data_IF_192912689714
#
_entry.id   IF_192912689714
#
_cell.length_a   1.000
_cell.length_b   1.000
_cell.length_c   1.000
_cell.angle_alpha   90.00
_cell.angle_beta   90.00
_cell.angle_gamma   90.00
#
_symmetry.space_group_name_H-M   'P 1'
#
loop_
_entity.id
_entity.type
_entity.pdbx_description
1 polymer ?
#
# COMPACT_ATOMS: atom_id res chain seq x y z
N UNK A 1 -27.59 -81.10 37.09
CA UNK A 1 -26.57 -80.42 38.50
C UNK A 1 -26.22 -78.70 38.54
N UNK A 2 -26.99 -78.18 38.91
CA UNK A 2 -27.13 -76.59 38.90
C UNK A 2 -26.16 -76.09 40.03
N UNK A 3 -25.50 -75.23 39.91
CA UNK A 3 -23.96 -75.07 41.00
C UNK A 3 -24.20 -73.13 40.35
N UNK A 4 -24.98 -72.25 41.33
CA UNK A 4 -24.75 -70.88 42.14
C UNK A 4 -23.30 -70.51 42.42
N UNK A 5 -22.80 -69.31 41.58
CA UNK A 5 -22.13 -68.44 41.94
C UNK A 5 -22.85 -67.31 42.41
N UNK A 6 -22.43 -66.86 43.55
CA UNK A 6 -23.31 -65.68 44.06
C UNK A 6 -21.92 -64.62 43.98
N UNK A 7 -22.84 -63.19 43.50
CA UNK A 7 -22.38 -61.91 43.94
C UNK A 7 -20.90 -61.72 44.97
N UNK A 8 -19.93 -60.81 44.66
CA UNK A 8 -19.08 -60.16 44.95
C UNK A 8 -18.02 -59.50 43.98
N UNK A 9 -18.53 -58.65 43.07
CA UNK A 9 -17.95 -57.93 41.85
C UNK A 9 -18.11 -56.40 42.43
N UNK A 10 -19.52 -56.02 43.02
CA UNK A 10 -20.61 -54.82 43.18
C UNK A 10 -19.58 -53.21 44.09
N UNK A 11 -19.14 -54.05 44.22
CA UNK A 11 -18.07 -52.94 45.49
C UNK A 11 -16.56 -52.05 45.26
N UNK A 12 -15.74 -52.54 44.80
CA UNK A 12 -14.92 -52.41 43.86
C UNK A 12 -14.70 -51.33 42.97
N UNK A 13 -15.80 -51.36 42.23
CA UNK A 13 -16.18 -50.66 41.17
C UNK A 13 -16.73 -48.81 41.47
N UNK A 14 -17.68 -48.70 42.19
CA UNK A 14 -18.05 -47.51 42.77
C UNK A 14 -16.61 -46.52 43.21
N UNK A 15 -15.79 -46.95 44.35
CA UNK A 15 -14.63 -45.97 44.48
C UNK A 15 -13.85 -45.45 43.73
N UNK A 16 -13.41 -46.35 43.02
CA UNK A 16 -12.62 -45.90 41.97
C UNK A 16 -13.18 -45.22 40.72
N UNK A 17 -14.48 -45.02 40.83
CA UNK A 17 -15.52 -44.09 39.93
C UNK A 17 -15.15 -42.54 40.56
N UNK A 18 -15.35 -42.55 42.06
CA UNK A 18 -15.28 -41.31 42.57
C UNK A 18 -13.90 -40.46 42.69
N UNK A 19 -13.06 -41.46 42.46
CA UNK A 19 -11.87 -40.96 42.75
C UNK A 19 -11.27 -40.27 41.24
N UNK A 20 -11.79 -40.85 40.17
CA UNK A 20 -11.46 -40.20 38.74
C UNK A 20 -12.60 -39.00 38.35
N UNK A 21 -13.34 -39.08 39.20
CA UNK A 21 -14.13 -37.70 39.32
C UNK A 21 -13.82 -36.97 39.51
N UNK A 22 -13.13 -36.78 41.00
CA UNK A 22 -12.61 -35.91 41.65
C UNK A 22 -11.45 -35.44 40.73
N UNK A 23 -10.56 -36.55 40.49
CA UNK A 23 -9.23 -35.60 39.77
C UNK A 23 -9.93 -35.26 38.69
N UNK A 24 -10.86 -35.45 37.67
CA UNK A 24 -11.52 -35.06 36.74
C UNK A 24 -11.52 -33.20 36.67
N UNK A 25 -12.48 -33.71 37.61
CA UNK A 25 -13.22 -31.94 38.14
C UNK A 25 -11.50 -30.71 38.77
N UNK A 26 -10.53 -31.92 39.79
CA UNK A 26 -9.58 -30.87 39.98
C UNK A 26 -8.38 -30.25 38.63
N UNK A 27 -8.38 -31.30 37.10
CA UNK A 27 -7.36 -30.90 36.47
C UNK A 27 -8.23 -29.64 35.59
N UNK A 28 -9.83 -30.19 35.47
CA UNK A 28 -10.66 -29.04 34.70
C UNK A 28 -10.11 -27.62 35.45
N UNK A 29 -10.35 -27.99 36.58
CA UNK A 29 -10.42 -26.31 37.37
C UNK A 29 -9.01 -25.78 37.13
N UNK A 30 -8.00 -26.83 37.27
CA UNK A 30 -6.50 -25.85 36.84
C UNK A 30 -6.32 -25.90 35.70
N UNK A 31 -6.91 -26.37 34.81
CA UNK A 31 -6.72 -26.01 33.42
C UNK A 31 -7.36 -24.69 32.94
N UNK A 32 -8.69 -24.67 33.27
CA UNK A 32 -9.35 -23.39 33.37
C UNK A 32 -8.55 -22.24 34.48
N UNK A 33 -8.13 -22.47 35.31
CA UNK A 33 -7.08 -21.04 36.18
C UNK A 33 -6.01 -20.79 35.18
N UNK A 34 -5.20 -22.06 34.57
CA UNK A 34 -4.10 -21.65 33.55
C UNK A 34 -4.66 -20.78 32.57
N UNK A 35 -5.46 -21.67 31.66
CA UNK A 35 -6.14 -20.68 30.75
C UNK A 35 -6.32 -18.94 31.21
N UNK A 36 -6.97 -19.00 32.15
CA UNK A 36 -7.26 -17.56 32.60
C UNK A 36 -5.80 -16.36 33.19
N UNK A 37 -4.74 -17.25 33.49
CA UNK A 37 -3.27 -16.89 33.49
C UNK A 37 -2.72 -16.31 32.34
N UNK A 38 -2.85 -17.69 31.39
CA UNK A 38 -2.44 -17.05 30.30
C UNK A 38 -3.19 -15.78 29.33
N UNK A 39 -3.91 -15.50 29.14
CA UNK A 39 -4.88 -14.80 28.64
C UNK A 39 -4.51 -13.69 29.25
N UNK A 40 -3.74 -12.61 30.02
CA UNK A 40 -3.32 -11.53 30.81
C UNK A 40 -1.99 -11.40 28.64
N UNK A 41 -2.20 -11.68 28.01
CA UNK A 41 -1.77 -10.72 26.73
C UNK A 41 -1.44 -9.39 27.61
N UNK A 42 -0.21 -8.42 27.25
CA UNK A 42 0.49 -7.45 28.12
C UNK A 42 -0.85 -6.18 27.19
N UNK A 43 -1.79 -5.62 27.72
CA UNK A 43 -2.53 -4.92 27.01
C UNK A 43 -1.53 -3.85 26.60
N UNK A 44 -1.22 -3.50 25.59
CA UNK A 44 -0.36 -1.97 25.01
C UNK A 44 -0.95 -0.99 26.11
N UNK A 45 -0.37 -0.78 26.64
CA UNK A 45 -0.54 0.80 27.49
C UNK A 45 -0.89 2.03 26.81
N UNK A 46 -2.02 2.46 27.01
CA UNK A 46 -2.41 3.53 26.18
C UNK A 46 -1.21 4.57 25.96
N UNK A 47 -1.12 5.33 24.76
CA UNK A 47 -0.24 6.47 24.33
C UNK A 47 -0.97 7.44 24.19
N UNK A 48 -0.54 8.98 25.28
CA UNK A 48 -0.98 9.87 24.51
C UNK A 48 0.26 10.94 23.75
N UNK A 49 -0.26 11.18 22.84
CA UNK A 49 1.04 12.18 21.74
C UNK A 49 0.51 13.63 22.60
N UNK A 50 1.06 14.06 22.46
CA UNK A 50 0.31 15.95 22.94
C UNK A 50 1.70 17.15 22.56
N UNK A 51 0.95 18.11 22.63
CA UNK A 51 1.80 19.31 22.02
C UNK A 51 2.36 19.50 20.43
N UNK A 52 1.61 18.43 19.38
CA UNK A 52 2.19 18.18 18.28
C UNK A 52 1.25 19.27 17.43
N UNK A 53 1.77 20.07 16.04
CA UNK A 53 0.84 19.73 15.06
C UNK A 53 0.11 18.92 14.26
N UNK A 54 -1.13 18.66 14.58
CA UNK A 54 -1.94 17.37 13.34
C UNK A 54 -2.44 17.94 12.57
N UNK A 55 -1.63 17.42 11.35
CA UNK A 55 -2.56 17.61 10.13
C UNK A 55 -3.35 16.39 9.58
N UNK A 56 -4.43 16.25 10.10
CA UNK A 56 -5.69 15.75 10.00
C UNK A 56 -5.74 14.26 9.24
N UNK A 57 -5.51 15.07 7.67
CA UNK A 57 -5.65 14.19 6.53
C UNK A 57 -6.88 14.86 5.82
N UNK A 58 -7.79 15.10 6.45
CA UNK A 58 -9.21 15.65 5.34
C UNK A 58 -8.90 17.17 5.23
N UNK A 59 -7.80 17.85 5.52
CA UNK A 59 -7.29 19.40 5.35
C UNK A 59 -7.40 20.42 6.35
N UNK A 60 -7.72 19.67 7.43
CA UNK A 60 -7.63 20.29 8.17
C UNK A 60 -6.58 20.48 9.47
N UNK A 61 -6.10 21.24 10.19
CA UNK A 61 -5.06 21.17 11.46
C UNK A 61 -5.33 21.67 12.80
N UNK A 62 -4.90 20.78 13.79
CA UNK A 62 -4.57 21.25 14.89
C UNK A 62 -3.51 21.66 15.52
N UNK A 63 -3.29 22.73 15.44
CA UNK A 63 -1.53 23.77 15.80
C UNK A 63 -1.13 22.82 17.20
N UNK A 64 -1.63 22.88 18.21
CA UNK A 64 -1.00 22.37 19.87
C UNK A 64 -2.18 21.08 19.95
N UNK A 65 -1.87 19.76 18.82
CA UNK A 65 -3.20 18.95 19.54
C UNK A 65 -2.49 17.31 20.34
N UNK A 66 -3.73 17.53 20.71
CA UNK A 66 -3.13 15.99 20.87
C UNK A 66 -3.91 14.54 20.38
N UNK A 67 -3.32 13.47 20.50
CA UNK A 67 -3.66 12.36 19.73
C UNK A 67 -3.35 11.19 21.35
N UNK A 68 -4.57 10.32 21.33
CA UNK A 68 -4.78 9.17 22.32
C UNK A 68 -4.97 8.22 21.38
N UNK A 69 -4.23 6.98 21.15
CA UNK A 69 -3.77 5.54 21.12
C UNK A 69 -3.85 4.29 22.10
N UNK A 70 -4.68 3.84 22.10
CA UNK A 70 -5.07 2.23 22.76
C UNK A 70 -5.28 0.97 22.30
N UNK A 71 -4.45 0.51 22.18
CA UNK A 71 -3.87 -0.83 21.44
C UNK A 71 -4.06 -0.47 19.77
N UNK A 72 -4.22 -0.84 19.01
CA UNK A 72 -4.27 -0.65 17.47
C UNK A 72 -5.06 0.63 16.61
N UNK A 73 -5.71 1.30 17.92
CA UNK A 73 -6.55 2.16 17.30
C UNK A 73 -6.56 4.07 18.08
N UNK A 74 -6.88 4.84 17.03
CA UNK A 74 -6.77 6.24 17.50
C UNK A 74 -8.44 6.33 17.88
N UNK A 75 -8.24 6.43 19.89
CA UNK A 75 -9.30 6.82 20.70
C UNK A 75 -9.87 7.99 20.44
N UNK A 76 -8.70 9.21 20.59
CA UNK A 76 -9.23 11.06 20.54
C UNK A 76 -8.45 11.34 19.74
N UNK A 77 -9.12 12.97 19.28
CA UNK A 77 -8.13 13.67 18.90
C UNK A 77 -8.67 14.97 19.25
N UNK A 78 -7.88 15.95 19.30
CA UNK A 78 -8.56 17.33 20.26
C UNK A 78 -7.38 18.25 20.12
N UNK A 79 -7.37 19.19 20.78
CA UNK A 79 -6.68 20.57 21.15
C UNK A 79 -5.85 19.72 22.87
N UNK A 80 -4.37 19.75 22.61
CA UNK A 80 -3.66 19.63 24.03
C UNK A 80 -4.21 19.52 25.45
N UNK A 81 -4.83 20.55 25.60
CA UNK A 81 -5.39 20.89 26.61
C UNK A 81 -6.63 19.70 27.14
N UNK A 82 -7.05 19.08 26.06
CA UNK A 82 -8.50 18.42 26.52
C UNK A 82 -8.49 17.00 26.15
N UNK A 83 -7.81 16.62 26.11
CA UNK A 83 -6.87 15.13 26.08
C UNK A 83 -5.94 14.75 27.28
N UNK A 84 -6.52 14.03 28.68
CA UNK A 84 -5.39 13.46 29.46
C UNK A 84 -4.95 11.79 29.30
N UNK A 85 -3.90 11.47 29.62
CA UNK A 85 -3.85 10.14 30.06
C UNK A 85 -3.97 9.74 30.52
N UNK A 86 -4.73 7.93 30.06
CA UNK A 86 -5.27 6.94 30.60
C UNK A 86 -4.43 6.78 32.25
N UNK A 87 -4.99 6.30 33.13
CA UNK A 87 -4.30 5.59 34.04
C UNK A 87 -3.42 4.24 33.55
N UNK A 88 -2.23 4.96 34.00
CA UNK A 88 -0.95 3.53 33.42
C UNK A 88 -0.62 3.89 32.13
N UNK A 89 -1.13 4.62 31.34
CA UNK A 89 -1.02 5.56 29.80
C UNK A 89 0.65 5.72 29.94
N UNK A 90 1.33 6.01 28.67
CA UNK A 90 2.76 6.79 28.43
C UNK A 90 2.45 7.86 27.87
N UNK A 91 2.92 9.17 27.68
CA UNK A 91 2.82 10.35 26.95
C UNK A 91 3.96 10.56 26.41
N UNK A 92 3.85 11.17 25.33
CA UNK A 92 4.81 11.71 24.43
C UNK A 92 4.58 13.17 24.38
N UNK A 93 5.76 14.15 24.69
CA UNK A 93 5.86 15.74 24.66
C UNK A 93 6.17 15.66 23.10
N UNK A 94 4.99 15.94 21.98
CA UNK A 94 5.39 16.44 20.69
C UNK A 94 5.82 18.01 20.83
N UNK A 95 6.51 18.66 21.39
CA UNK A 95 6.43 19.90 20.90
C UNK A 95 7.08 20.23 20.00
N UNK A 96 7.32 20.79 18.91
CA UNK A 96 7.53 21.50 17.92
C UNK A 96 7.85 20.15 16.50
N UNK A 97 6.70 19.06 16.84
CA UNK A 97 7.11 18.07 15.62
C UNK A 97 5.00 18.09 15.38
N UNK A 98 5.08 17.55 14.21
CA UNK A 98 4.34 17.36 13.40
C UNK A 98 3.69 15.51 13.20
N UNK A 99 2.46 15.52 13.59
CA UNK A 99 1.93 13.94 12.99
C UNK A 99 0.94 14.42 11.63
N UNK A 100 1.15 13.36 10.92
CA UNK A 100 0.48 13.29 9.93
C UNK A 100 -0.30 11.82 9.42
N UNK A 101 -1.41 11.26 8.65
CA UNK A 101 -1.55 10.24 8.90
C UNK A 101 -0.79 9.11 8.22
N UNK A 102 -0.63 8.18 7.95
CA UNK A 102 0.65 7.10 7.26
C UNK A 102 -0.10 7.05 5.90
N UNK A 103 2.00 7.64 4.80
CA UNK A 103 1.31 7.39 3.63
C UNK A 103 0.84 6.41 2.70
N UNK A 104 -0.11 6.49 1.48
CA UNK A 104 -0.12 5.28 1.24
C UNK A 104 0.10 5.50 -0.40
N UNK A 105 1.13 4.56 -1.20
CA UNK A 105 1.33 4.06 -2.13
C UNK A 105 0.47 3.62 -2.99
N UNK A 106 -0.62 4.05 -3.87
CA UNK A 106 -1.77 3.86 -4.95
C UNK A 106 -1.25 3.11 -6.01
N UNK A 107 0.13 2.65 -6.45
CA UNK A 107 0.45 2.54 -7.64
C UNK A 107 2.00 1.59 -7.61
N UNK A 108 2.10 0.42 -7.47
CA UNK A 108 3.07 0.04 -7.37
C UNK A 108 3.91 -1.24 -7.83
N UNK A 109 5.06 -1.78 -7.93
CA UNK A 109 4.79 -3.44 -8.58
C UNK A 109 5.77 -4.35 -7.90
N UNK A 110 5.22 -4.43 -6.21
CA UNK A 110 6.15 -5.01 -5.63
C UNK A 110 6.79 -6.78 -6.11
N UNK A 111 8.09 -6.80 -5.14
CA UNK A 111 8.73 -8.28 -5.20
C UNK A 111 9.90 -8.28 -6.22
N UNK A 112 9.62 -7.37 -7.52
CA UNK A 112 10.61 -7.36 -8.54
C UNK A 112 11.74 -6.36 -8.41
N UNK A 113 11.49 -5.94 -7.52
CA UNK A 113 13.16 -5.11 -6.94
C UNK A 113 13.54 -5.58 -5.50
N UNK A 114 15.02 -6.21 -5.72
CA UNK A 114 15.92 -6.84 -4.98
C UNK A 114 16.96 -5.80 -4.30
N UNK A 115 17.43 -6.20 -3.26
CA UNK A 115 18.57 -5.14 -3.00
C UNK A 115 19.55 -5.07 -3.55
N UNK A 116 20.35 -6.53 -4.57
CA UNK A 116 21.31 -6.25 -5.25
C UNK A 116 21.06 -6.21 -7.01
N UNK A 117 19.68 -5.95 -7.32
CA UNK A 117 19.01 -5.97 -8.91
C UNK A 117 17.51 -6.36 -8.73
N UNK A 118 17.00 -6.46 -10.25
CA UNK A 118 15.60 -6.18 -10.15
C UNK A 118 15.48 -7.20 -11.39
N UNK A 119 14.51 -8.19 -11.22
CA UNK A 119 14.27 -9.18 -12.06
C UNK A 119 13.12 -10.03 -11.16
N UNK A 120 12.43 -10.72 -12.06
CA UNK A 120 11.63 -12.07 -11.51
C UNK A 120 12.35 -13.50 -10.53
N UNK A 121 13.73 -13.00 -10.56
CA UNK A 121 14.70 -13.66 -9.20
C UNK A 121 14.66 -13.25 -7.80
N UNK A 122 13.91 -12.07 -8.10
CA UNK A 122 13.70 -11.46 -6.59
C UNK A 122 12.39 -11.44 -6.17
N UNK A 123 11.47 -11.82 -6.59
CA UNK A 123 9.89 -12.59 -6.34
C UNK A 123 9.97 -13.92 -5.47
N UNK A 124 10.38 -13.46 -4.25
CA UNK A 124 10.19 -14.22 -3.34
C UNK A 124 9.35 -13.83 -1.87
N UNK A 125 8.75 -14.33 -1.42
CA UNK A 125 8.05 -14.47 -0.29
C UNK A 125 9.18 -13.28 0.82
N UNK A 126 10.10 -13.82 1.22
CA UNK A 126 11.20 -12.27 2.14
C UNK A 126 11.22 -11.33 1.09
N UNK A 127 11.61 -11.05 0.21
CA UNK A 127 11.70 -9.82 -0.43
C UNK A 127 10.33 -9.07 -0.62
N UNK A 128 8.84 -9.54 -0.61
CA UNK A 128 8.01 -9.01 -0.64
C UNK A 128 7.80 -8.66 0.97
N UNK A 129 8.11 -9.17 1.35
CA UNK A 129 8.65 -8.63 3.41
C UNK A 129 9.11 -7.42 3.35
N UNK A 130 10.31 -7.55 2.31
CA UNK A 130 11.65 -6.67 2.66
C UNK A 130 11.18 -5.38 1.93
N UNK A 131 10.46 -5.47 1.16
CA UNK A 131 9.55 -4.24 -0.11
C UNK A 131 8.63 -3.66 0.82
N UNK A 132 7.81 -4.21 1.87
CA UNK A 132 6.84 -3.70 2.69
C UNK A 132 7.52 -3.32 3.75
N UNK A 133 8.35 -3.46 4.11
CA UNK A 133 9.45 -3.08 5.39
C UNK A 133 9.87 -1.47 4.65
N UNK A 134 10.51 -1.51 3.53
CA UNK A 134 10.81 -0.34 3.30
C UNK A 134 10.05 0.91 2.71
N UNK A 135 8.77 0.32 2.44
CA UNK A 135 7.44 1.03 2.45
C UNK A 135 7.27 1.58 4.18
N UNK A 136 7.05 1.02 4.80
CA UNK A 136 6.93 1.22 6.32
C UNK A 136 8.24 2.27 6.83
N UNK A 137 9.06 1.98 6.60
CA UNK A 137 10.66 2.50 7.01
C UNK A 137 10.35 4.15 6.51
N UNK A 138 9.78 4.19 5.31
CA UNK A 138 9.57 5.86 4.71
C UNK A 138 8.35 6.70 5.13
N UNK A 139 7.39 6.14 6.36
CA UNK A 139 6.49 6.03 6.55
C UNK A 139 5.01 6.19 5.78
N UNK A 140 5.12 4.64 5.09
CA UNK A 140 3.97 4.22 3.88
C UNK A 140 3.25 3.26 4.75
N UNK A 141 2.12 3.40 4.74
CA UNK A 141 1.55 2.31 5.90
C UNK A 141 0.19 1.22 4.81
N UNK A 142 0.52 1.35 3.76
CA UNK A 142 0.00 0.84 2.81
C UNK A 142 -0.07 1.19 0.95
N UNK A 143 0.45 -0.11 0.40
CA UNK A 143 0.57 -0.35 -1.02
C UNK A 143 -0.15 -1.24 -1.64
N UNK A 144 -0.48 -0.30 -3.09
CA UNK A 144 -1.72 -0.82 -3.73
C UNK A 144 -0.35 -1.66 -5.26
N UNK A 145 -0.32 -2.60 -5.23
CA UNK A 145 0.85 -3.65 -5.61
C UNK A 145 -0.68 -3.93 -7.54
N UNK A 146 -0.31 -3.37 -8.87
CA UNK A 146 -1.08 -3.22 -9.38
C UNK A 146 -1.03 -4.13 -10.73
N UNK A 147 -1.25 -5.49 -10.27
CA UNK A 147 -1.59 -6.51 -11.03
C UNK A 147 -0.23 -7.47 -11.94
N UNK A 148 0.44 -7.42 -11.06
CA UNK A 148 1.77 -8.37 -11.78
C UNK A 148 2.25 -9.37 -9.80
N UNK A 149 1.41 -9.17 -9.57
CA UNK A 149 1.21 -10.54 -8.20
C UNK A 149 0.88 -11.83 -8.43
N UNK A 150 1.77 -12.76 -7.78
CA UNK A 150 1.56 -14.12 -7.79
C UNK A 150 0.60 -14.07 -6.44
N UNK A 151 -1.14 -14.62 -7.07
CA UNK A 151 -1.37 -14.49 -5.36
C UNK A 151 -1.45 -15.36 -4.74
N UNK A 152 -0.82 -16.50 -4.68
CA UNK A 152 -0.56 -17.31 -3.57
C UNK A 152 0.59 -16.55 -2.31
N UNK A 153 1.20 -16.20 -3.06
CA UNK A 153 2.52 -15.27 -2.19
C UNK A 153 1.75 -14.20 -1.86
N UNK A 154 1.21 -13.29 -2.37
CA UNK A 154 0.44 -12.22 -1.91
C UNK A 154 -0.68 -12.43 -0.80
N UNK A 155 -0.99 -13.42 -0.80
CA UNK A 155 -2.15 -13.74 0.57
C UNK A 155 -1.39 -14.39 1.36
N UNK A 156 -0.45 -15.61 1.47
CA UNK A 156 0.56 -15.66 2.40
C UNK A 156 1.21 -14.59 2.94
N UNK A 157 1.86 -13.45 2.37
CA UNK A 157 2.27 -12.29 3.07
C UNK A 157 1.22 -11.92 3.86
N UNK A 158 0.40 -11.34 3.39
CA UNK A 158 -1.10 -10.75 4.08
C UNK A 158 -1.19 -11.50 5.14
N UNK A 159 -1.43 -12.72 5.62
CA UNK A 159 -1.67 -13.68 6.29
C UNK A 159 -0.70 -13.59 7.10
N UNK A 160 0.64 -13.17 7.01
CA UNK A 160 1.82 -13.07 8.00
C UNK A 160 1.61 -11.68 8.38
N UNK A 161 1.16 -10.64 7.57
CA UNK A 161 1.34 -9.45 8.27
C UNK A 161 0.64 -9.67 9.23
N UNK A 162 -0.64 -9.66 8.85
CA UNK A 162 -2.35 -9.67 9.95
C UNK A 162 -1.88 -10.43 11.20
N UNK A 163 -1.17 -11.96 10.96
CA UNK A 163 -0.54 -12.39 12.18
C UNK A 163 0.93 -11.61 12.86
N UNK A 164 1.10 -10.40 12.64
CA UNK A 164 1.76 -9.75 13.41
C UNK A 164 3.32 -10.35 13.24
N UNK A 165 3.35 -11.38 12.36
CA UNK A 165 4.62 -11.72 12.59
C UNK A 165 6.08 -11.15 11.88
N UNK A 166 5.56 -10.07 11.06
CA UNK A 166 6.69 -8.54 10.45
C UNK A 166 5.82 -7.72 10.58
N UNK A 167 6.67 -6.59 11.09
CA UNK A 167 5.91 -4.98 10.29
C UNK A 167 6.55 -4.29 9.11
N UNK A 168 5.10 -3.84 8.51
CA UNK A 168 5.05 -3.61 7.17
C UNK A 168 4.22 -2.73 6.70
N UNK A 169 3.88 -1.96 5.56
CA UNK A 169 3.15 -1.63 5.00
C UNK A 169 2.06 -2.98 4.71
N UNK A 170 0.68 -2.17 4.74
CA UNK A 170 -0.48 -2.97 4.41
C UNK A 170 -0.44 -3.32 2.34
N UNK A 171 -0.38 -4.26 2.22
CA UNK A 171 -0.34 -5.19 0.94
C UNK A 171 -1.72 -4.83 0.32
N UNK A 172 -2.14 -4.04 -0.79
CA UNK A 172 -3.47 -4.80 -1.79
C UNK A 172 -2.84 -5.06 -3.14
N UNK A 173 -3.15 -5.67 -3.71
CA UNK A 173 -3.10 -6.22 -5.19
C UNK A 173 -4.36 -6.67 -6.23
N UNK A 174 -3.69 -6.39 -7.74
CA UNK A 174 -5.21 -6.45 -8.45
C UNK A 174 -4.61 -8.01 -9.13
N UNK A 175 -5.90 -8.45 -10.15
CA UNK A 175 -5.15 -9.37 -11.41
C UNK A 175 -4.93 -8.03 -12.46
N UNK A 176 -3.92 -8.83 -12.99
CA UNK A 176 -3.76 -7.99 -14.16
C UNK A 176 -4.60 -8.48 -15.60
N UNK A 177 -4.99 -7.77 -16.11
CA UNK A 177 -5.92 -7.98 -17.52
C UNK A 177 -5.60 -7.36 -19.15
N UNK A 178 -5.07 -8.03 -20.09
CA UNK A 178 -4.43 -7.52 -21.35
C UNK A 178 -4.70 -8.61 -22.12
N UNK A 179 -4.21 -8.42 -23.85
CA UNK A 179 -4.52 -9.36 -24.57
C UNK A 179 -3.26 -10.48 -24.17
N UNK A 180 -3.37 -11.24 -24.53
CA UNK A 180 -2.64 -13.27 -24.40
C UNK A 180 -1.07 -12.38 -24.34
N UNK A 181 -0.63 -12.61 -23.51
CA UNK A 181 0.93 -12.81 -23.59
C UNK A 181 1.30 -10.92 -23.39
N UNK A 182 0.40 -10.36 -23.43
CA UNK A 182 0.86 -8.54 -23.38
C UNK A 182 0.25 -7.90 -21.75
N UNK A 183 0.57 -6.79 -22.21
CA UNK A 183 0.39 -5.73 -20.85
C UNK A 183 1.25 -4.85 -20.48
N UNK A 184 1.94 -5.17 -19.49
CA UNK A 184 3.16 -4.43 -19.12
C UNK A 184 4.26 -4.03 -19.79
N UNK A 185 4.94 -2.82 -19.67
CA UNK A 185 6.23 -2.86 -20.87
C UNK A 185 7.02 -3.90 -20.87
N UNK A 186 7.88 -4.07 -22.47
CA UNK A 186 8.33 -5.35 -22.48
C UNK A 186 8.91 -5.53 -21.72
N UNK A 187 9.90 -4.47 -21.08
CA UNK A 187 11.13 -5.30 -20.01
C UNK A 187 10.30 -5.53 -18.76
N UNK A 188 9.27 -5.27 -18.68
CA UNK A 188 9.08 -5.73 -17.23
C UNK A 188 7.81 -7.11 -17.31
N UNK A 189 7.03 -6.94 -18.24
CA UNK A 189 6.53 -7.96 -19.04
C UNK A 189 7.14 -9.24 -18.85
N UNK A 190 8.33 -9.61 -19.24
CA UNK A 190 9.18 -10.95 -19.26
C UNK A 190 9.59 -10.82 -18.03
N UNK A 191 9.72 -10.17 -17.13
CA UNK A 191 9.46 -10.23 -15.65
C UNK A 191 8.49 -11.01 -15.30
N UNK A 192 7.21 -10.31 -15.33
CA UNK A 192 6.12 -10.74 -14.71
C UNK A 192 5.69 -12.48 -15.05
N UNK A 193 5.91 -12.57 -16.63
CA UNK A 193 6.05 -14.33 -17.54
C UNK A 193 6.81 -15.16 -16.43
N UNK A 194 7.95 -14.54 -16.34
CA UNK A 194 8.66 -15.14 -16.01
C UNK A 194 8.88 -16.14 -14.42
N UNK A 195 7.78 -14.44 -13.46
CA UNK A 195 7.34 -15.14 -11.82
C UNK A 195 6.01 -16.19 -12.14
N UNK A 196 5.30 -15.91 -13.50
CA UNK A 196 4.10 -16.45 -13.56
C UNK A 196 4.67 -18.05 -14.30
N UNK A 197 5.57 -18.34 -14.84
CA UNK A 197 6.52 -19.74 -15.24
C UNK A 197 7.10 -20.05 -13.55
N UNK A 198 7.64 -19.48 -12.95
CA UNK A 198 8.27 -19.91 -11.92
C UNK A 198 7.09 -20.11 -10.67
N UNK A 199 6.19 -19.57 -10.55
CA UNK A 199 4.50 -19.68 -9.28
C UNK A 199 4.04 -20.90 -9.99
N UNK A 200 3.95 -20.94 -11.06
CA UNK A 200 2.47 -21.46 -11.72
C UNK A 200 1.29 -20.83 -11.46
N UNK A 201 1.39 -19.89 -11.17
CA UNK A 201 -0.08 -18.96 -10.97
C UNK A 201 -0.16 -18.12 -12.41
N UNK A 202 -1.34 -18.15 -12.09
CA UNK A 202 -1.74 -16.85 -12.91
C UNK A 202 -1.79 -15.23 -13.01
N UNK A 203 -1.02 -14.90 -13.39
CA UNK A 203 -0.63 -12.96 -13.50
C UNK A 203 -1.02 -12.50 -14.11
N UNK A 204 -0.92 -12.64 -15.43
CA UNK A 204 -1.38 -12.06 -16.27
C UNK A 204 -2.80 -12.53 -17.42
N UNK A 205 -4.40 -12.30 -17.02
CA UNK A 205 -5.12 -13.10 -17.78
C UNK A 205 -5.40 -12.66 -19.02
N UNK A 206 -4.88 -13.19 -20.03
CA UNK A 206 -5.03 -12.98 -21.38
C UNK A 206 -6.69 -13.14 -22.14
N UNK A 207 -7.22 -11.91 -22.71
CA UNK A 207 -8.28 -11.73 -23.09
C UNK A 207 -8.51 -12.02 -24.53
N UNK A 208 -9.04 -12.66 -24.99
CA UNK A 208 -9.67 -13.04 -26.92
C UNK A 208 -10.71 -12.36 -26.90
N UNK A 209 -11.37 -12.19 -26.23
CA UNK A 209 -13.05 -12.40 -26.67
C UNK A 209 -13.65 -11.81 -25.40
N UNK A 210 -15.02 -11.10 -25.17
CA UNK A 210 -15.81 -11.36 -24.14
C UNK A 210 -15.93 -12.22 -23.39
N UNK A 211 -16.80 -12.96 -23.70
CA UNK A 211 -16.81 -14.14 -23.03
C UNK A 211 -15.59 -14.61 -21.81
N UNK A 212 -14.27 -14.75 -22.74
CA UNK A 212 -13.08 -14.80 -21.99
C UNK A 212 -13.37 -14.36 -20.71
N UNK A 213 -13.47 -12.71 -21.65
CA UNK A 213 -12.79 -11.36 -20.20
C UNK A 213 -14.22 -11.85 -18.92
N UNK A 214 -15.09 -11.85 -19.54
CA UNK A 214 -16.40 -12.57 -18.39
C UNK A 214 -15.88 -13.34 -17.16
N UNK A 215 -15.40 -14.55 -18.01
CA UNK A 215 -14.60 -15.48 -17.52
C UNK A 215 -13.66 -15.25 -16.66
N UNK A 216 -12.77 -14.79 -17.01
CA UNK A 216 -11.53 -14.34 -16.01
C UNK A 216 -11.96 -13.45 -14.49
N UNK A 217 -12.95 -12.70 -15.23
CA UNK A 217 -13.95 -11.77 -14.02
C UNK A 217 -14.09 -12.52 -12.81
N UNK A 218 -14.91 -13.62 -13.22
CA UNK A 218 -15.84 -14.25 -11.99
C UNK A 218 -14.89 -15.33 -11.83
N UNK A 219 -13.33 -15.59 -12.02
CA UNK A 219 -12.68 -16.20 -11.59
C UNK A 219 -11.61 -15.59 -11.08
N UNK A 220 -11.10 -14.24 -10.95
CA UNK A 220 -10.82 -13.16 -9.98
C UNK A 220 -11.68 -12.90 -8.34
N UNK A 221 -12.97 -12.86 -9.09
CA UNK A 221 -13.61 -12.50 -7.77
C UNK A 221 -14.03 -14.12 -6.85
N UNK A 222 -13.97 -15.38 -7.68
CA UNK A 222 -14.34 -16.53 -6.82
C UNK A 222 -12.82 -16.79 -5.99
N UNK A 223 -10.75 -16.02 -6.08
CA UNK A 223 -10.07 -15.88 -5.21
C UNK A 223 -9.96 -14.16 -4.54
N UNK A 224 -11.20 -14.12 -3.76
CA UNK A 224 -10.81 -12.76 -3.40
C UNK A 224 -10.24 -11.51 -3.81
N UNK A 225 -9.91 -11.79 -4.86
CA UNK A 225 -9.44 -10.01 -5.56
C UNK A 225 -11.05 -9.07 -5.42
N UNK A 226 -9.97 -7.68 -4.94
CA UNK A 226 -11.00 -6.41 -4.72
C UNK A 226 -10.92 -5.61 -5.98
N UNK A 227 -9.94 -5.85 -6.94
CA UNK A 227 -8.84 -4.50 -7.91
C UNK A 227 -9.01 -5.76 -9.23
N UNK A 228 -9.20 -5.04 -10.16
CA UNK A 228 -8.85 -5.29 -11.55
C UNK A 228 -7.92 -4.80 -12.16
N UNK A 229 -6.58 -4.81 -12.80
CA UNK A 229 -5.95 -3.99 -13.62
C UNK A 229 -5.85 -4.11 -14.84
N UNK A 230 -6.44 -3.00 -15.35
CA UNK A 230 -6.32 -3.84 -17.21
C UNK A 230 -5.36 -2.94 -17.75
N UNK A 231 -4.75 -3.21 -18.73
CA UNK A 231 -3.45 -2.36 -19.77
C UNK A 231 -4.55 -2.35 -21.52
N UNK A 232 -4.78 -0.98 -21.13
CA UNK A 232 -5.27 -0.43 -22.87
C UNK A 232 -4.35 0.77 -22.93
N UNK A 233 -2.95 -0.50 -23.87
CA UNK A 233 -1.58 0.56 -24.22
C UNK A 233 -1.17 -0.42 -25.77
N UNK A 234 -0.49 -0.24 -26.71
CA UNK A 234 0.04 -0.50 -27.43
C UNK A 234 1.47 -0.41 -27.49
N UNK A 235 2.11 0.27 -26.24
CA UNK A 235 3.32 -0.04 -26.74
C UNK A 235 4.01 0.90 -27.54
N UNK A 236 3.29 1.98 -28.14
CA UNK A 236 3.62 2.56 -29.26
C UNK A 236 3.92 1.61 -31.01
N UNK A 237 2.77 0.55 -30.84
CA UNK A 237 2.64 -0.44 -31.70
C UNK A 237 3.43 -1.96 -31.53
N UNK A 238 4.33 -1.95 -30.58
CA UNK A 238 4.86 -2.97 -30.16
C UNK A 238 3.74 -4.49 -29.38
N UNK A 239 2.74 -4.20 -28.91
CA UNK A 239 1.98 -5.07 -28.39
C UNK A 239 0.76 -4.46 -28.84
N UNK A 240 -0.32 -5.29 -28.86
CA UNK A 240 -1.50 -5.10 -28.96
C UNK A 240 -2.53 -4.55 -28.28
N UNK A 241 -2.70 -3.44 -28.68
CA UNK A 241 -4.06 -2.63 -27.55
C UNK A 241 -5.36 -3.24 -27.09
N UNK A 242 -5.69 -3.35 -26.40
CA UNK A 242 -6.78 -3.79 -25.69
C UNK A 242 -8.68 -3.26 -25.97
N UNK A 243 -8.78 -4.17 -27.07
CA UNK A 243 -10.16 -4.03 -27.23
C UNK A 243 -11.07 -3.25 -26.92
N UNK A 244 -11.87 -2.49 -27.32
CA UNK A 244 -13.20 -1.80 -26.47
C UNK A 244 -14.11 -3.02 -26.30
N UNK A 245 -14.50 -3.91 -26.85
CA UNK A 245 -15.52 -5.40 -26.74
C UNK A 245 -14.88 -5.88 -25.30
N UNK A 246 -13.45 -5.69 -25.40
CA UNK A 246 -13.20 -6.26 -24.68
C UNK A 246 -12.98 -5.91 -23.15
N UNK A 247 -12.40 -4.74 -23.11
CA UNK A 247 -12.30 -3.79 -21.51
C UNK A 247 -13.91 -3.44 -21.02
N UNK A 248 -14.83 -3.29 -22.28
CA UNK A 248 -16.32 -3.00 -21.91
C UNK A 248 -16.75 -4.39 -20.66
N UNK A 249 -16.50 -5.20 -21.72
CA UNK A 249 -16.97 -6.72 -20.78
C UNK A 249 -16.36 -7.22 -19.52
N UNK A 250 -15.18 -6.50 -19.03
CA UNK A 250 -14.42 -6.34 -17.84
C UNK A 250 -14.88 -5.89 -17.15
N UNK A 251 -15.48 -4.58 -17.39
CA UNK A 251 -15.59 -3.47 -16.71
C UNK A 251 -17.20 -3.96 -16.41
N UNK A 252 -18.15 -4.60 -17.38
CA UNK A 252 -19.25 -4.84 -16.86
C UNK A 252 -19.92 -6.00 -15.54
N UNK A 253 -18.65 -6.68 -16.05
CA UNK A 253 -18.83 -7.89 -15.33
C UNK A 253 -17.92 -7.62 -13.58
N UNK A 254 -17.25 -6.58 -13.84
CA UNK A 254 -16.33 -6.56 -12.27
C UNK A 254 -17.25 -5.47 -11.57
N UNK A 255 -18.02 -4.81 -12.09
CA UNK A 255 -19.14 -3.93 -11.51
C UNK A 255 -19.94 -4.71 -11.00
N UNK A 256 -20.45 -5.96 -11.49
CA UNK A 256 -21.52 -6.76 -11.16
C UNK A 256 -20.81 -7.69 -10.19
N UNK A 257 -20.20 -8.27 -9.88
CA UNK A 257 -19.10 -8.82 -9.09
C UNK A 257 -18.58 -7.97 -7.75
N UNK A 258 -18.95 -6.19 -7.96
CA UNK A 258 -18.06 -5.41 -6.57
C UNK A 258 -16.68 -5.53 -6.75
N UNK A 259 -15.96 -5.89 -7.69
CA UNK A 259 -14.84 -4.98 -8.18
C UNK A 259 -14.47 -3.88 -8.32
N UNK A 260 -12.85 -3.50 -8.30
CA UNK A 260 -12.98 -1.77 -8.88
C UNK A 260 -11.74 -2.16 -10.64
N UNK A 261 -11.99 -1.73 -10.95
CA UNK A 261 -11.12 -1.88 -12.32
C UNK A 261 -10.31 -0.10 -12.87
N UNK A 262 -8.94 -0.91 -12.52
CA UNK A 262 -7.89 0.52 -12.42
C UNK A 262 -7.06 0.48 -14.22
N UNK A 263 -7.09 1.11 -14.90
CA UNK A 263 -6.56 1.41 -15.91
C UNK A 263 -5.38 2.13 -16.40
N UNK A 264 -4.39 1.14 -16.97
CA UNK A 264 -2.90 2.15 -17.62
C UNK A 264 -3.23 2.40 -18.68
N UNK A 265 -3.10 3.25 -19.00
CA UNK A 265 -3.62 4.08 -20.31
C UNK A 265 -2.14 4.92 -20.45
N UNK A 266 -2.15 5.38 -22.12
CA UNK A 266 -0.70 5.96 -22.76
C UNK A 266 -1.44 7.40 -22.65
N UNK A 267 -2.51 7.47 -23.36
CA UNK A 267 -3.15 8.61 -24.37
C UNK A 267 -4.35 9.11 -23.70
N UNK A 268 -4.31 10.46 -23.36
CA UNK A 268 -5.57 11.21 -22.98
C UNK A 268 -6.80 11.24 -23.86
N UNK A 269 -6.69 11.27 -25.23
CA UNK A 269 -7.81 10.15 -26.10
C UNK A 269 -8.37 9.40 -25.71
N UNK A 270 -7.65 8.27 -25.07
CA UNK A 270 -8.06 7.17 -24.52
C UNK A 270 -9.18 7.40 -23.56
N UNK A 271 -9.29 8.24 -22.43
CA UNK A 271 -9.92 8.35 -21.71
C UNK A 271 -11.61 8.55 -21.92
N UNK A 272 -11.92 9.06 -22.47
CA UNK A 272 -13.55 9.69 -23.02
C UNK A 272 -13.84 8.16 -22.58
N UNK A 273 -13.42 7.25 -23.87
CA UNK A 273 -14.46 5.75 -23.88
C UNK A 273 -13.81 4.97 -22.59
N UNK A 274 -12.82 5.20 -22.29
CA UNK A 274 -12.75 4.42 -20.73
C UNK A 274 -13.24 4.82 -19.28
N UNK A 275 -13.53 6.10 -19.16
CA UNK A 275 -14.63 6.28 -18.01
C UNK A 275 -16.43 6.27 -18.81
N UNK A 276 -16.49 6.07 -19.65
CA UNK A 276 -18.06 6.22 -20.59
C UNK A 276 -18.22 4.60 -20.26
N UNK A 277 -17.36 3.97 -20.62
CA UNK A 277 -17.19 2.02 -20.22
C UNK A 277 -17.55 1.86 -18.13
N UNK A 278 -16.92 2.87 -17.52
CA UNK A 278 -17.22 3.15 -15.98
C UNK A 278 -15.64 2.43 -15.54
N UNK A 279 -14.32 3.08 -15.87
CA UNK A 279 -13.38 2.70 -15.30
C UNK A 279 -13.29 3.68 -13.52
N UNK A 280 -12.79 3.11 -12.70
CA UNK A 280 -12.51 3.80 -11.60
C UNK A 280 -11.62 4.89 -11.43
N UNK A 281 -10.58 4.35 -11.97
CA UNK A 281 -9.49 5.43 -11.96
C UNK A 281 -8.26 5.03 -13.13
N UNK A 282 -7.26 6.04 -13.35
CA UNK A 282 -6.22 6.12 -14.61
C UNK A 282 -4.76 5.99 -13.59
N UNK A 283 -3.65 4.74 -13.98
CA UNK A 283 -2.67 4.63 -13.08
C UNK A 283 -1.73 5.42 -14.62
N UNK A 284 -0.57 6.10 -14.42
CA UNK A 284 0.22 6.85 -15.34
C UNK A 284 -1.01 7.89 -16.35
N UNK A 285 -2.21 8.03 -15.98
CA UNK A 285 -2.81 9.28 -17.01
C UNK A 285 -1.44 10.57 -17.36
N UNK A 286 -1.29 10.27 -18.04
CA UNK A 286 -0.02 10.78 -18.96
C UNK A 286 -0.53 12.43 -19.23
N UNK A 287 -0.22 12.84 -18.19
CA UNK A 287 0.05 14.78 -18.00
C UNK A 287 0.56 15.22 -18.84
N UNK A 288 0.25 15.79 -19.70
CA UNK A 288 0.25 16.23 -20.87
C UNK A 288 -0.35 17.10 -22.17
N UNK A 289 -0.20 17.42 -22.86
CA UNK A 289 -0.82 18.35 -23.60
C UNK A 289 -1.94 17.90 -24.12
N UNK A 290 -2.44 16.35 -24.22
CA UNK A 290 -3.48 15.85 -24.68
C UNK A 290 -4.35 15.94 -23.71
N UNK A 291 -3.98 16.17 -22.39
CA UNK A 291 -5.17 16.43 -21.40
C UNK A 291 -5.48 17.69 -21.03
N UNK A 292 -6.92 17.69 -21.36
CA UNK A 292 -7.43 19.06 -21.25
C UNK A 292 -8.51 19.47 -20.20
N UNK A 293 -9.41 20.62 -20.60
CA UNK A 293 -10.05 20.71 -19.73
C UNK A 293 -11.49 19.61 -19.75
N UNK A 294 -11.71 19.92 -20.60
CA UNK A 294 -13.23 18.94 -21.17
C UNK A 294 -13.02 17.05 -20.82
N UNK A 295 -11.75 16.78 -20.52
CA UNK A 295 -11.23 15.34 -20.33
C UNK A 295 -10.93 15.33 -18.87
N UNK A 296 -10.67 16.55 -18.07
CA UNK A 296 -10.50 16.80 -16.40
C UNK A 296 -11.97 17.01 -16.29
N UNK A 297 -13.07 17.62 -16.85
CA UNK A 297 -14.38 17.96 -16.45
C UNK A 297 -15.02 16.83 -16.79
N UNK A 298 -15.12 15.57 -17.09
CA UNK A 298 -15.62 14.33 -17.75
C UNK A 298 -14.91 13.09 -16.54
N UNK A 299 -13.84 13.45 -16.18
CA UNK A 299 -13.09 12.77 -14.91
C UNK A 299 -13.44 12.73 -13.72
N UNK A 300 -14.04 14.49 -13.55
CA UNK A 300 -14.40 14.97 -12.22
C UNK A 300 -16.07 14.42 -12.25
N UNK A 301 -16.80 14.77 -13.44
CA UNK A 301 -18.49 13.99 -13.42
C UNK A 301 -18.06 12.90 -12.86
N UNK A 302 -17.45 11.85 -13.40
CA UNK A 302 -17.84 10.54 -13.39
C UNK A 302 -17.01 10.24 -12.07
N UNK A 303 -16.60 10.72 -11.09
CA UNK A 303 -15.32 10.71 -9.90
C UNK A 303 -14.34 9.61 -10.07
N UNK A 304 -14.07 9.92 -11.33
CA UNK A 304 -12.47 8.97 -11.92
C UNK A 304 -11.18 9.55 -11.74
N UNK A 305 -10.94 9.22 -10.35
CA UNK A 305 -9.69 9.55 -10.04
C UNK A 305 -7.70 9.53 -10.84
N UNK A 306 -6.86 9.90 -11.21
CA UNK A 306 -5.68 9.65 -11.67
C UNK A 306 -4.66 9.81 -10.61
N UNK A 307 -3.56 8.42 -11.48
CA UNK A 307 -2.15 8.19 -10.26
C UNK A 307 -1.08 8.74 -11.45
N UNK A 308 -0.38 10.63 -11.40
CA UNK A 308 0.32 10.47 -12.83
C UNK A 308 1.79 9.69 -12.58
N UNK A 309 1.82 9.15 -11.88
CA UNK A 309 3.31 8.26 -11.51
C UNK A 309 5.01 9.27 -12.31
N UNK A 310 5.16 10.78 -12.51
CA UNK A 310 5.97 11.52 -12.90
C UNK A 310 7.21 10.90 -12.10
N UNK A 311 7.35 11.07 -11.21
CA UNK A 311 8.58 10.35 -10.23
C UNK A 311 9.14 9.64 -11.36
N UNK A 312 8.25 7.90 -12.13
CA UNK A 312 9.13 7.43 -12.68
C UNK A 312 9.71 7.62 -13.93
N UNK A 313 9.32 8.59 -14.15
CA UNK A 313 10.33 9.63 -15.97
C UNK A 313 11.51 9.98 -15.05
N UNK A 314 11.83 11.03 -14.04
CA UNK A 314 12.14 12.35 -13.10
C UNK A 314 13.67 11.23 -12.82
N UNK A 315 13.04 10.06 -11.87
CA UNK A 315 14.09 9.57 -11.16
C UNK A 315 15.07 8.43 -11.96
N UNK A 316 14.63 7.97 -13.12
CA UNK A 316 15.64 7.45 -14.34
C UNK A 316 16.71 7.75 -14.39
N UNK A 317 16.94 9.65 -14.74
CA UNK A 317 17.82 9.81 -14.83
C UNK A 317 18.57 10.45 -13.83
N UNK A 318 18.49 10.91 -12.96
CA UNK A 318 19.05 11.20 -11.43
C UNK A 318 19.74 10.36 -10.98
N UNK A 319 20.88 11.18 -10.63
CA UNK A 319 21.98 10.59 -9.80
C UNK A 319 21.65 9.80 -8.25
N UNK A 320 20.24 9.61 -8.04
CA UNK A 320 19.76 9.39 -6.54
C UNK A 320 20.75 8.38 -5.64
N UNK A 321 21.67 7.93 -6.26
CA UNK A 321 22.32 7.33 -4.86
C UNK A 321 23.24 8.81 -4.16
N UNK A 322 22.94 9.74 -4.54
CA UNK A 322 23.97 11.17 -3.95
C UNK A 322 22.79 11.51 -2.82
N UNK A 323 21.15 10.86 -2.83
CA UNK A 323 20.06 11.59 -1.73
C UNK A 323 20.71 10.62 -0.71
N UNK A 324 21.02 11.02 0.59
CA UNK A 324 21.10 10.61 1.93
C UNK A 324 19.72 9.94 2.84
N UNK A 325 18.44 10.59 2.16
CA UNK A 325 17.67 9.63 2.44
C UNK A 325 17.32 8.13 2.09
N UNK A 326 17.62 8.44 0.90
CA UNK A 326 17.86 6.83 -0.17
C UNK A 326 18.72 6.03 0.71
N UNK A 327 19.75 6.92 0.84
CA UNK A 327 21.01 5.79 1.10
C UNK A 327 20.89 5.24 2.63
N UNK A 328 19.92 5.63 3.30
CA UNK A 328 19.45 4.95 4.64
C UNK A 328 19.71 3.45 4.06
N UNK A 329 18.43 2.80 3.08
CA UNK A 329 17.80 1.57 3.02
C UNK A 329 19.09 0.72 2.04
N UNK A 330 19.99 1.58 1.13
CA UNK A 330 21.01 1.05 0.35
C UNK A 330 22.09 0.28 1.03
N UNK A 331 22.70 -0.99 0.10
CA UNK A 331 23.99 -1.25 0.61
C UNK A 331 25.12 -0.45 0.09
N UNK A 332 26.07 -0.47 0.53
CA UNK A 332 27.33 0.52 -0.21
C UNK A 332 27.67 0.32 -1.90
N UNK A 333 27.10 -0.92 -1.50
CA UNK A 333 27.68 -1.62 -3.66
C UNK A 333 26.57 -1.19 -4.67
N UNK A 334 25.57 -1.08 -3.88
CA UNK A 334 24.19 -0.34 -4.70
C UNK A 334 24.31 0.76 -4.65
N UNK A 335 24.41 1.78 -3.92
CA UNK A 335 24.50 2.96 -3.46
C UNK A 335 25.60 3.99 -4.64
N UNK A 336 26.96 2.83 -4.48
CA UNK A 336 28.28 3.45 -5.45
C UNK A 336 27.57 2.89 -7.31
N UNK A 337 26.57 2.16 -7.23
CA UNK A 337 26.25 1.52 -8.73
C UNK A 337 25.28 3.00 -9.13
N UNK A 338 24.56 3.50 -8.01
CA UNK A 338 23.27 4.54 -8.33
C UNK A 338 24.20 5.24 -8.56
N UNK A 339 25.42 5.97 -8.08
CA UNK A 339 25.78 7.17 -8.21
C UNK A 339 26.57 7.19 -9.91
N UNK A 340 26.70 5.79 -10.47
CA UNK A 340 27.56 5.93 -11.51
C UNK A 340 26.44 6.02 -12.95
N UNK A 341 25.29 5.16 -12.54
CA UNK A 341 24.35 4.95 -13.43
C UNK A 341 23.23 5.96 -13.53
N UNK A 342 23.93 7.31 -13.72
CA UNK A 342 22.91 8.33 -13.86
C UNK A 342 22.73 8.33 -15.42
N UNK A 343 22.01 8.35 -16.60
CA UNK A 343 22.26 8.49 -17.60
C UNK A 343 22.05 9.73 -18.22
N UNK A 344 22.81 10.84 -18.30
CA UNK A 344 22.53 12.20 -18.47
C UNK A 344 22.34 12.18 -19.43
N UNK A 345 21.95 11.75 -20.58
CA UNK A 345 21.03 11.79 -21.56
C UNK A 345 19.73 12.14 -21.39
N UNK A 346 18.97 10.76 -21.10
CA UNK A 346 17.86 11.43 -20.13
C UNK A 346 17.64 12.10 -19.52
N UNK A 347 18.06 12.95 -18.41
CA UNK A 347 17.72 13.96 -17.99
C UNK A 347 17.45 15.12 -18.94
N UNK A 348 17.73 15.21 -19.89
CA UNK A 348 17.59 16.71 -20.90
C UNK A 348 16.19 16.47 -21.26
N UNK A 349 15.71 15.12 -21.46
CA UNK A 349 14.31 14.86 -22.09
C UNK A 349 13.58 15.06 -20.79
N UNK A 350 13.56 14.32 -19.68
CA UNK A 350 12.39 14.11 -18.51
C UNK A 350 12.09 15.44 -18.07
N UNK A 351 13.05 16.34 -17.77
CA UNK A 351 13.25 17.77 -17.60
C UNK A 351 13.27 18.92 -18.29
N UNK A 352 12.59 18.68 -19.62
CA UNK A 352 12.44 19.72 -20.83
C UNK A 352 11.80 21.08 -20.34
N UNK A 353 11.81 22.19 -20.61
CA UNK A 353 10.59 23.30 -20.07
C UNK A 353 9.77 23.13 -20.76
N UNK A 354 9.43 22.63 -21.38
CA UNK A 354 7.96 22.29 -22.65
C UNK A 354 7.40 21.33 -21.75
N UNK A 355 7.98 20.36 -21.59
CA UNK A 355 7.40 19.28 -21.19
C UNK A 355 6.89 19.36 -19.55
N UNK A 356 7.38 20.25 -18.90
CA UNK A 356 7.03 21.17 -17.35
C UNK A 356 5.96 21.90 -17.59
N UNK A 357 5.98 22.60 -18.71
CA UNK A 357 5.08 23.51 -19.04
C UNK A 357 3.60 22.81 -19.23
N UNK A 358 3.88 22.09 -20.05
CA UNK A 358 2.50 21.28 -20.54
C UNK A 358 1.89 20.50 -19.31
N UNK A 359 2.91 19.85 -18.58
CA UNK A 359 2.42 18.91 -17.17
C UNK A 359 1.97 19.79 -15.94
N UNK A 360 2.40 21.40 -15.98
CA UNK A 360 1.89 22.12 -15.47
C UNK A 360 0.27 22.61 -15.36
N UNK A 361 -0.07 22.87 -16.66
CA UNK A 361 -1.11 23.01 -17.71
C UNK A 361 -1.82 21.99 -17.43
N UNK A 362 -1.50 20.70 -17.44
CA UNK A 362 -3.15 19.91 -17.61
C UNK A 362 -3.32 19.76 -16.44
N UNK A 363 -2.08 19.37 -15.22
CA UNK A 363 -2.33 19.53 -13.56
C UNK A 363 -3.22 20.77 -13.23
N UNK A 364 -2.87 21.74 -13.72
CA UNK A 364 -3.96 22.70 -13.38
C UNK A 364 -5.63 22.41 -13.61
N UNK A 365 -5.75 22.18 -15.04
CA UNK A 365 -6.48 21.34 -15.83
C UNK A 365 -7.36 20.37 -14.46
N UNK A 366 -6.75 19.21 -13.93
CA UNK A 366 -7.17 18.31 -13.08
C UNK A 366 -7.74 19.34 -11.70
N UNK A 367 -6.87 20.12 -11.23
CA UNK A 367 -7.26 20.71 -9.64
C UNK A 367 -8.42 21.53 -9.89
N UNK A 368 -8.23 22.49 -11.14
CA UNK A 368 -9.53 23.50 -11.45
C UNK A 368 -10.98 22.26 -11.38
N UNK A 369 -11.02 21.00 -11.74
CA UNK A 369 -11.88 20.36 -12.30
C UNK A 369 -12.41 19.61 -10.90
N UNK A 370 -11.57 19.87 -10.02
CA UNK A 370 -11.67 19.03 -8.78
C UNK A 370 -11.71 17.51 -9.05
N UNK A 371 -10.28 17.07 -10.04
CA UNK A 371 -10.87 15.86 -10.18
C UNK A 371 -9.04 15.12 -9.09
N UNK A 372 -10.05 14.16 -8.48
CA UNK A 372 -8.61 13.43 -7.16
C UNK A 372 -7.53 13.18 -8.23
N UNK A 373 -6.63 13.75 -8.17
CA UNK A 373 -5.12 13.22 -8.28
C UNK A 373 -4.64 12.47 -6.79
N UNK A 374 -4.45 11.25 -6.99
CA UNK A 374 -3.54 10.23 -6.26
C UNK A 374 -2.23 9.94 -5.86
N UNK A 375 -1.60 9.82 -5.00
CA UNK A 375 0.08 9.39 -4.90
C UNK A 375 -0.39 8.01 -5.32
N UNK A 376 0.62 7.52 -6.54
CA UNK A 376 1.24 6.60 -6.90
C UNK A 376 2.48 6.48 -7.52
N UNK A 377 3.39 5.57 -7.59
CA UNK A 377 5.11 5.97 -7.63
C UNK A 377 5.10 5.07 -8.83
N UNK A 378 4.74 3.81 -8.91
CA UNK A 378 5.36 2.55 -10.00
C UNK A 378 6.61 1.98 -9.76
N UNK A 379 7.23 2.40 -8.39
CA UNK A 379 7.75 1.73 -7.65
C UNK A 379 7.26 0.01 -7.98
N UNK A 380 9.27 -0.26 -8.83
CA UNK A 380 9.17 -1.91 -9.24
C UNK A 380 9.09 -2.05 -10.23
N UNK A 381 8.51 -1.59 -10.89
CA UNK A 381 8.21 -1.71 -12.09
C UNK A 381 9.46 -1.69 -12.96
N UNK A 382 10.88 -0.62 -12.91
CA UNK A 382 11.79 -0.54 -13.26
C UNK A 382 13.05 -0.81 -12.72
N UNK A 383 14.08 -1.08 -12.82
CA UNK A 383 15.44 -0.82 -12.30
C UNK A 383 15.45 0.22 -11.34
N UNK A 384 15.95 -0.20 -9.91
CA UNK A 384 16.34 1.40 -9.24
C UNK A 384 14.85 2.32 -9.09
N UNK A 385 14.01 2.02 -9.12
CA UNK A 385 12.60 3.16 -8.48
C UNK A 385 12.32 2.38 -7.25
N UNK A 386 12.79 2.78 -6.41
CA UNK A 386 12.95 1.91 -4.58
C UNK A 386 11.39 2.54 -4.25
N UNK A 387 11.18 1.70 -3.31
CA UNK A 387 9.95 1.76 -2.55
C UNK A 387 9.98 2.56 -1.58
N UNK A 388 8.83 3.91 -1.39
CA UNK A 388 8.96 4.54 -0.16
C UNK A 388 9.67 5.88 -0.17
N UNK A 389 10.68 5.45 -0.81
CA UNK A 389 11.55 6.97 -0.99
C UNK A 389 10.89 7.91 -2.57
N UNK A 390 10.32 6.73 -3.39
CA UNK A 390 10.46 7.62 -4.89
C UNK A 390 8.39 8.27 -4.39
N UNK A 391 7.56 8.00 -3.45
CA UNK A 391 5.93 8.76 -2.86
C UNK A 391 6.98 9.94 -2.71
N UNK A 392 7.98 10.25 -1.77
CA UNK A 392 8.33 11.26 -1.39
C UNK A 392 8.65 12.51 -2.52
N UNK A 393 9.43 11.65 -3.39
CA UNK A 393 9.65 12.54 -4.71
C UNK A 393 8.35 12.89 -5.43
N UNK A 394 7.39 11.83 -5.69
CA UNK A 394 5.88 12.27 -6.46
C UNK A 394 5.63 13.39 -5.30
N UNK A 395 5.46 13.58 -4.05
CA UNK A 395 4.76 14.52 -3.64
C UNK A 395 5.88 15.89 -4.10
N UNK A 396 7.17 15.92 -4.00
CA UNK A 396 7.54 17.31 -3.97
C UNK A 396 7.48 17.32 -5.57
N UNK A 397 7.05 16.97 -6.87
CA UNK A 397 6.46 16.71 -8.17
C UNK A 397 5.32 17.53 -7.55
N UNK A 398 4.52 17.01 -7.60
CA UNK A 398 3.08 17.25 -7.04
C UNK A 398 3.24 19.23 -6.75
N UNK A 399 3.97 19.23 -5.51
CA UNK A 399 3.96 20.49 -5.23
C UNK A 399 4.69 21.52 -6.61
N UNK A 400 5.86 21.58 -6.48
CA UNK A 400 6.64 21.99 -8.24
C UNK A 400 5.19 22.23 -9.29
N UNK A 401 4.47 21.24 -9.85
CA UNK A 401 3.48 21.30 -10.61
C UNK A 401 2.48 22.51 -9.87
N UNK A 402 2.06 22.65 -8.77
CA UNK A 402 1.17 23.60 -8.68
C UNK A 402 0.24 23.31 -7.21
N UNK A 403 0.11 21.92 -6.69
CA UNK A 403 -0.84 21.48 -5.38
C UNK A 403 0.51 22.31 -4.45
N UNK A 404 -0.61 22.60 -3.36
CA UNK A 404 -0.43 23.08 -2.11
C UNK A 404 0.07 22.11 -1.40
N UNK A 405 1.01 22.67 -0.99
CA UNK A 405 1.50 20.47 0.26
C UNK A 405 0.13 19.98 0.88
N UNK A 406 -1.03 20.78 1.44
CA UNK A 406 -1.90 19.80 1.71
C UNK A 406 -2.90 19.36 0.86
N UNK A 407 -2.55 19.96 -0.45
CA UNK A 407 -3.11 18.76 -1.41
C UNK A 407 -2.59 17.57 -1.87
N UNK A 408 -0.90 17.78 -1.73
CA UNK A 408 -0.18 16.75 -1.87
C UNK A 408 -0.18 15.56 -0.67
N UNK A 409 -0.42 16.47 0.47
CA UNK A 409 -0.57 15.11 1.99
C UNK A 409 -1.94 14.18 1.82
N UNK A 410 -3.24 14.95 1.44
CA UNK A 410 -4.44 14.40 0.72
C UNK A 410 -4.01 13.43 -0.12
N UNK A 411 -3.65 13.76 -1.29
CA UNK A 411 -2.98 13.10 -2.49
C UNK A 411 -2.34 11.32 -2.23
N UNK A 412 -1.33 11.74 -1.21
CA UNK A 412 -1.06 10.40 -0.23
C UNK A 412 -1.87 9.72 0.82
N UNK A 413 -2.73 10.35 1.42
CA UNK A 413 -3.27 9.56 2.28
C UNK A 413 -5.11 9.57 2.53
N UNK A 414 -6.02 10.61 2.83
CA UNK A 414 -7.16 10.23 2.66
C UNK A 414 -7.78 10.23 1.59
N UNK A 415 -7.49 10.89 0.16
CA UNK A 415 -8.09 10.39 -1.32
C UNK A 415 -7.28 9.15 -1.80
N UNK A 416 -5.90 8.51 -1.16
CA UNK A 416 -5.39 7.30 -1.70
C UNK A 416 -6.10 6.17 -0.69
N UNK A 417 -6.87 6.33 0.43
CA UNK A 417 -7.51 5.59 0.93
C UNK A 417 -8.82 4.76 0.54
N UNK A 418 -9.61 6.51 0.34
CA UNK A 418 -10.68 6.54 -0.23
C UNK A 418 -11.02 5.82 -1.23
N UNK A 419 -10.03 5.90 -2.40
CA UNK A 419 -9.64 4.97 -3.71
C UNK A 419 -9.24 3.83 -3.63
N UNK A 420 -9.17 3.34 -2.55
CA UNK A 420 -8.77 2.04 -2.37
C UNK A 420 -9.35 1.02 -1.23
N UNK A 421 -10.05 1.66 -0.89
CA UNK A 421 -11.42 1.90 0.20
C UNK A 421 -10.58 0.91 1.47
N UNK A 422 -9.98 1.53 1.93
CA UNK A 422 -9.21 1.43 3.51
C UNK A 422 -10.02 2.74 4.25
N UNK A 423 -10.96 2.14 4.97
CA UNK A 423 -11.78 2.64 5.59
C UNK A 423 -11.29 2.99 6.93
N UNK A 424 -10.27 2.76 7.31
CA UNK A 424 -9.71 2.72 8.51
C UNK A 424 -8.10 3.33 8.52
N UNK A 425 -8.01 3.86 7.17
CA UNK A 425 -6.59 4.56 7.24
C UNK A 425 -6.94 6.09 6.45
N UNK A 426 -5.75 6.93 5.95
CA UNK A 426 -5.99 8.20 5.73
C UNK A 426 -6.14 9.44 6.35
N UNK A 427 -6.19 9.07 7.44
CA UNK A 427 -7.08 10.21 8.30
C UNK A 427 -6.78 9.81 10.10
N UNK A 428 -5.83 11.15 10.72
CA UNK A 428 -6.02 10.74 11.98
C UNK A 428 -7.28 11.68 12.51
N UNK A 429 -8.15 9.96 12.82
CA UNK A 429 -9.78 10.58 13.37
C UNK A 429 -10.19 9.37 14.70
N UNK A 430 -10.69 10.12 15.56
CA UNK A 430 -11.03 8.53 16.29
C UNK A 430 -11.44 7.13 15.73
N UNK A 431 -11.57 5.90 15.94
CA UNK A 431 -12.03 4.79 15.80
C UNK A 431 -10.99 4.19 14.25
N UNK A 432 -10.37 5.35 13.19
CA UNK A 432 -9.32 5.10 12.74
C UNK A 432 -8.45 4.22 13.48
N UNK A 433 -7.29 3.25 12.71
CA UNK A 433 -5.87 2.41 12.81
C UNK A 433 -5.18 3.74 13.39
N UNK A 434 -4.12 3.48 14.15
CA UNK A 434 -3.07 4.39 14.79
C UNK A 434 -2.01 3.86 14.06
N UNK A 435 -2.41 4.04 12.55
CA UNK A 435 -0.97 4.02 11.26
C UNK A 435 -1.00 5.39 11.52
N UNK A 436 0.59 5.52 11.42
CA UNK A 436 0.61 7.05 11.74
C UNK A 436 2.35 8.39 11.68
N UNK A 437 2.84 8.79 11.17
CA UNK A 437 4.18 9.61 11.23
C UNK A 437 4.40 10.42 11.80
N UNK A 438 5.11 11.10 12.91
CA UNK A 438 6.09 11.36 14.05
C UNK A 438 7.17 12.60 12.63
N UNK A 439 7.12 13.74 12.19
CA UNK A 439 7.56 14.35 11.66
C UNK A 439 8.54 15.14 12.60
N UNK A 440 9.53 15.77 12.37
CA UNK A 440 10.76 17.11 12.90
C UNK A 440 10.45 18.08 12.46
N UNK A 441 9.80 18.36 11.35
CA UNK A 441 9.18 19.88 10.69
C UNK A 441 7.81 19.46 9.98
N UNK A 442 7.59 21.05 9.97
CA UNK A 442 6.21 21.28 9.19
C UNK A 442 6.33 20.71 7.60
N UNK A 443 5.43 19.71 7.06
CA UNK A 443 5.18 19.58 5.83
C UNK A 443 4.59 20.51 5.27
N UNK A 444 3.85 21.39 6.18
CA UNK A 444 2.92 22.29 5.08
C UNK A 444 3.88 23.46 4.43
N UNK A 445 5.12 23.70 5.15
CA UNK A 445 5.98 24.89 5.14
C UNK A 445 7.09 24.52 3.83
N UNK A 446 7.31 23.48 3.90
CA UNK A 446 8.38 22.78 2.75
C UNK A 446 7.74 21.50 2.76
N UNK A 447 7.31 20.40 1.49
CA UNK A 447 6.76 19.20 1.09
C UNK A 447 8.05 18.23 1.83
N UNK A 448 9.29 18.34 1.31
CA UNK A 448 10.42 17.99 1.92
C UNK A 448 10.33 17.37 3.09
N UNK A 449 10.03 17.97 4.43
CA UNK A 449 9.50 17.90 5.72
C UNK A 449 8.98 16.74 6.00
N UNK A 450 8.49 16.22 4.96
CA UNK A 450 7.72 14.64 5.10
C UNK A 450 9.02 13.69 4.94
N UNK A 451 9.95 14.15 4.33
CA UNK A 451 11.35 12.98 5.36
C UNK A 451 12.00 13.49 6.09
N UNK A 452 11.39 14.26 7.09
CA UNK A 452 12.14 14.28 8.18
C UNK A 452 11.41 13.30 9.33
N UNK A 453 11.19 12.46 9.18
CA UNK A 453 10.57 11.27 9.91
C UNK A 453 11.43 11.34 11.33
N UNK A 454 10.77 11.10 12.13
CA UNK A 454 11.38 10.64 13.71
C UNK A 454 10.75 9.42 14.16
N UNK A 455 9.11 9.18 14.03
CA UNK A 455 8.81 7.42 14.16
C UNK A 455 8.16 7.61 13.08
N UNK A 456 7.72 6.34 12.77
CA UNK A 456 6.53 5.35 11.99
C UNK A 456 6.02 4.82 13.24
N UNK A 457 4.20 4.93 13.03
CA UNK A 457 3.42 3.66 13.90
C UNK A 457 2.54 2.93 13.06
N UNK A 458 2.59 1.79 13.07
CA UNK A 458 1.86 0.90 12.13
C UNK A 458 0.96 0.52 13.63
N UNK A 459 -0.26 0.44 13.24
CA UNK A 459 -0.94 -0.24 14.30
C UNK A 459 -0.95 0.40 16.12
N UNK A 460 -0.34 1.57 15.99
CA UNK A 460 -0.09 1.69 17.44
C UNK A 460 1.41 1.05 17.89
N UNK A 461 2.29 0.36 16.89
CA UNK A 461 3.74 0.10 17.22
C UNK A 461 4.34 0.54 16.71
N UNK A 462 5.57 1.47 17.42
CA UNK A 462 6.38 2.17 16.49
C UNK A 462 7.27 1.07 15.55
N UNK A 463 7.76 1.36 14.52
CA UNK A 463 8.54 0.79 13.67
C UNK A 463 9.93 0.53 14.10
N UNK A 464 10.51 -0.15 14.36
CA UNK A 464 11.83 -0.07 14.81
C UNK A 464 13.07 -0.23 13.52
N UNK A 465 13.22 1.41 12.98
CA UNK A 465 13.65 1.96 11.52
C UNK A 465 15.33 1.69 11.57
N UNK A 466 15.67 1.62 13.60
CA UNK A 466 16.83 1.10 13.40
C UNK A 466 17.77 0.09 12.76
N UNK A 467 16.83 -1.27 13.56
CA UNK A 467 17.09 -2.29 13.20
C UNK A 467 16.77 -2.43 11.56
N UNK A 468 16.15 -1.98 10.94
CA UNK A 468 15.87 -2.37 9.70
C UNK A 468 16.89 -1.57 9.13
N UNK A 469 17.48 -0.55 9.08
CA UNK A 469 18.41 0.09 8.52
C UNK A 469 19.49 -0.88 8.80
N UNK A 470 20.00 -1.49 9.83
CA UNK A 470 20.90 -2.47 10.39
C UNK A 470 21.21 -3.78 9.42
N UNK A 471 20.01 -3.54 9.24
CA UNK A 471 19.80 -4.90 8.26
C UNK A 471 20.32 -5.18 7.11
N UNK A 472 19.75 -3.65 6.67
CA UNK A 472 19.97 -3.48 4.94
C UNK A 472 21.43 -2.57 4.93
N UNK A 473 22.10 -1.94 5.93
CA UNK A 473 23.58 -1.51 5.72
C UNK A 473 24.41 -2.72 6.05
N UNK A 474 24.23 -3.97 6.89
CA UNK A 474 24.94 -5.10 7.02
C UNK A 474 24.94 -6.35 5.94
N UNK A 475 24.46 -6.46 4.80
CA UNK A 475 24.15 -6.94 3.88
C UNK A 475 25.14 -6.57 2.56
#
# INVERSE_FOLDING_TARGET
>A
MRLRITNSVTHLTSSLLFHLQKRRKLFSTLCALWFCLLGQGLLAQPMLFTNARIIVGDGSVIEQGAMLVDGESIVAIGDAGELSSAENGTTFDLSGKTLIPGLIDAHAHIGYQGRNGWGAENYTQENLIDNLQQYAYYGFVAVFSAGSDAPGLAIEVQSRLALQQFQGARLLYAAGMAPPGQGPNNQFLDQALAVEKSTGANILWGLENPEQARAAVREVAAQDFEFIKLWVDDRGGSQQKLAPSLYEAVIEAARSAGLRVFIHQQFAEDMPDLITAGAHGFLHGRIGSSLNAAIAEQLSQSNVFVIPNLGLGELRSEAIGADRFLGQVLSSELRSQLLLGANRRELSVSRSPQLEAEQRESFAALIDAGVDIVLGTDAGAIPNHHFGYTGHRELEIFVRLGMSPMQALQAATSKAANHLQLDDLGLLQSGYSADFVILDANPLEDIRNTRSIMDVYLKGKPVDRAVLQQQWQGQ
#
